data_IF_808014421854
#
_entry.id   IF_808014421854
#
_cell.length_a   1.000
_cell.length_b   1.000
_cell.length_c   1.000
_cell.angle_alpha   90.00
_cell.angle_beta   90.00
_cell.angle_gamma   90.00
#
_symmetry.space_group_name_H-M   'P 1'
#
loop_
_entity.id
_entity.type
_entity.pdbx_description
1 polymer ?
#
# COMPACT_ATOMS: atom_id res chain seq x y z
N UNK A 1 -8.48 18.23 -9.76
CA UNK A 1 -9.52 18.44 -10.94
C UNK A 1 -10.47 17.47 -11.78
N UNK A 2 -11.23 18.13 -12.77
CA UNK A 2 -12.11 17.43 -13.14
C UNK A 2 -11.59 17.29 -14.96
N UNK A 3 -10.83 15.84 -15.15
CA UNK A 3 -9.84 16.25 -16.77
C UNK A 3 -10.80 15.10 -17.55
N UNK A 4 -10.93 16.07 -18.98
CA UNK A 4 -12.03 14.90 -19.68
C UNK A 4 -10.63 13.86 -20.12
N UNK A 5 -11.26 12.62 -20.68
CA UNK A 5 -10.46 11.35 -20.81
C UNK A 5 -9.29 11.31 -20.11
N UNK A 6 -8.57 9.99 -20.55
CA UNK A 6 -7.43 9.01 -19.87
C UNK A 6 -6.39 10.07 -20.35
N UNK A 7 -5.69 10.58 -18.76
CA UNK A 7 -4.74 11.57 -19.59
C UNK A 7 -3.51 10.44 -18.56
N UNK A 8 -2.07 10.50 -19.20
CA UNK A 8 -0.90 9.85 -18.99
C UNK A 8 -0.51 10.39 -17.31
N UNK A 9 -0.18 9.07 -16.33
CA UNK A 9 0.08 9.18 -15.34
C UNK A 9 1.44 9.17 -15.50
N UNK A 10 2.36 10.13 -14.64
CA UNK A 10 3.82 10.13 -14.31
C UNK A 10 4.01 9.12 -13.06
N UNK A 11 4.78 7.82 -13.88
CA UNK A 11 5.33 7.10 -12.54
C UNK A 11 5.77 7.63 -11.46
N UNK A 12 5.94 7.26 -10.16
CA UNK A 12 6.57 7.63 -9.10
C UNK A 12 8.05 7.14 -9.03
N UNK A 13 8.90 8.08 -9.58
CA UNK A 13 10.48 7.99 -9.22
C UNK A 13 11.15 8.51 -8.20
N UNK A 14 11.72 7.68 -6.67
CA UNK A 14 12.96 7.68 -6.39
C UNK A 14 14.13 7.65 -7.13
N UNK A 15 14.33 8.91 -8.32
CA UNK A 15 15.47 9.13 -8.86
C UNK A 15 16.11 10.37 -8.49
N UNK A 16 17.26 10.96 -9.06
CA UNK A 16 18.05 11.67 -8.98
C UNK A 16 17.80 12.80 -7.72
N UNK A 17 17.85 14.10 -7.82
CA UNK A 17 17.90 15.08 -6.40
C UNK A 17 17.46 14.44 -5.05
N UNK A 18 16.26 13.84 -6.02
CA UNK A 18 15.41 13.32 -4.56
C UNK A 18 15.66 12.09 -3.81
N UNK A 19 16.07 11.15 -4.63
CA UNK A 19 16.55 10.31 -4.15
C UNK A 19 17.99 10.00 -3.14
N UNK A 20 18.84 11.22 -3.36
CA UNK A 20 19.98 11.83 -2.82
C UNK A 20 19.61 12.64 -1.56
N UNK A 21 18.24 13.37 -1.28
CA UNK A 21 17.91 13.60 -0.61
C UNK A 21 17.07 12.84 0.64
N UNK A 22 16.57 12.12 0.24
CA UNK A 22 15.76 11.18 0.94
C UNK A 22 17.01 10.49 1.39
N UNK A 23 18.30 9.44 1.17
CA UNK A 23 18.96 8.87 1.72
C UNK A 23 19.28 9.45 2.87
N UNK A 24 19.68 11.35 2.52
CA UNK A 24 19.94 12.03 4.04
C UNK A 24 18.49 11.96 4.76
N UNK A 25 17.27 12.22 4.51
CA UNK A 25 16.20 11.98 5.46
C UNK A 25 16.54 10.32 6.54
N UNK A 26 17.34 9.56 5.48
CA UNK A 26 16.62 8.03 6.15
C UNK A 26 18.22 7.66 7.05
N UNK A 27 19.25 8.81 6.90
CA UNK A 27 20.20 8.51 7.83
C UNK A 27 19.97 9.59 9.46
N UNK A 28 19.38 10.88 8.84
CA UNK A 28 18.86 11.37 10.30
C UNK A 28 17.41 11.01 10.99
N UNK A 29 16.80 10.18 10.90
CA UNK A 29 15.86 9.83 10.91
C UNK A 29 16.13 9.17 12.29
N UNK A 30 14.87 8.84 13.31
CA UNK A 30 15.46 7.96 14.45
C UNK A 30 13.51 7.11 14.40
N UNK A 31 12.39 7.54 13.93
CA UNK A 31 11.73 6.29 13.56
C UNK A 31 11.74 5.41 12.65
N UNK A 32 11.71 4.39 12.70
CA UNK A 32 11.13 3.82 11.60
C UNK A 32 10.16 4.06 10.51
N UNK A 33 10.21 3.91 9.18
CA UNK A 33 8.86 4.10 8.33
C UNK A 33 8.15 2.73 8.03
N UNK A 34 7.07 2.00 8.61
CA UNK A 34 6.50 1.20 7.98
C UNK A 34 4.90 1.61 7.14
N UNK A 35 4.45 0.59 6.66
CA UNK A 35 3.58 0.67 5.36
C UNK A 35 2.24 0.07 6.15
N UNK A 36 1.27 0.60 5.65
CA UNK A 36 0.30 0.08 5.84
C UNK A 36 -0.23 -0.68 4.84
N UNK A 37 -0.30 -2.19 4.17
CA UNK A 37 -0.36 -2.84 3.21
C UNK A 37 -0.90 -4.07 3.44
N UNK A 38 -2.00 -4.49 2.72
CA UNK A 38 -3.19 -5.68 2.67
C UNK A 38 -3.17 -6.54 1.44
N UNK A 39 -2.44 -6.15 0.41
CA UNK A 39 -2.15 -7.39 -0.57
C UNK A 39 -0.56 -7.29 -0.74
N UNK A 40 -0.09 -8.35 -1.60
CA UNK A 40 1.21 -8.57 -1.42
C UNK A 40 1.43 -7.62 -2.73
N UNK A 41 1.02 -6.80 -3.80
CA UNK A 41 1.19 -5.60 -4.44
C UNK A 41 1.41 -4.60 -3.83
N UNK A 42 0.91 -4.26 -2.91
CA UNK A 42 1.19 -2.86 -1.95
C UNK A 42 2.14 -3.02 -1.39
N UNK A 43 2.61 -4.28 -0.54
CA UNK A 43 3.86 -4.13 0.06
C UNK A 43 4.92 -4.57 -0.84
N UNK A 44 4.82 -5.02 -2.01
CA UNK A 44 6.27 -4.87 -2.89
C UNK A 44 6.39 -3.32 -3.43
N UNK A 45 5.18 -2.55 -3.80
CA UNK A 45 5.35 -1.10 -3.99
C UNK A 45 6.06 -0.56 -2.81
N UNK A 46 5.27 -0.54 -1.93
CA UNK A 46 5.49 0.02 -0.76
C UNK A 46 6.91 0.02 -0.30
N UNK A 47 7.71 -1.40 -0.45
CA UNK A 47 8.86 -1.77 -0.33
C UNK A 47 9.95 -0.90 -1.60
N UNK A 48 9.70 -0.78 -2.77
CA UNK A 48 10.59 0.42 -3.80
C UNK A 48 10.53 1.65 -3.05
N UNK A 49 9.31 2.34 -2.18
CA UNK A 49 9.61 3.81 -1.52
C UNK A 49 10.39 3.37 -0.18
N UNK A 50 11.16 2.36 0.05
CA UNK A 50 11.51 2.23 1.43
C UNK A 50 11.14 1.94 2.43
N UNK A 51 10.11 1.90 3.07
CA UNK A 51 8.88 1.23 4.14
C UNK A 51 9.79 0.15 4.56
N UNK A 52 10.19 -0.03 5.66
CA UNK A 52 10.63 -0.89 5.92
C UNK A 52 9.96 -2.08 7.26
N UNK A 53 9.22 -2.48 6.71
CA UNK A 53 7.77 -3.40 6.55
C UNK A 53 6.60 -3.26 6.36
N UNK A 54 5.70 -3.80 7.04
CA UNK A 54 4.29 -3.61 7.45
C UNK A 54 3.90 -3.23 9.08
N UNK A 55 3.47 -2.56 8.58
CA UNK A 55 2.72 -1.80 10.36
C UNK A 55 1.42 -2.06 10.52
N UNK A 56 0.47 -2.12 9.50
CA UNK A 56 -0.71 -2.90 9.76
C UNK A 56 -1.29 -3.53 8.40
N UNK A 57 -1.39 -4.84 8.69
CA UNK A 57 -2.33 -5.66 7.37
C UNK A 57 -4.10 -5.77 7.80
N UNK A 58 -5.15 -4.66 7.07
CA UNK A 58 -6.35 -4.93 7.58
C UNK A 58 -7.02 -6.39 6.55
N UNK A 59 -6.79 -7.79 7.58
CA UNK A 59 -7.16 -8.48 7.05
C UNK A 59 -8.89 -8.31 6.61
N UNK A 60 -9.40 -7.13 7.20
CA UNK A 60 -10.62 -7.90 6.52
C UNK A 60 -11.19 -7.01 5.09
N UNK A 61 -10.21 -6.24 4.55
CA UNK A 61 -10.07 -5.85 3.17
C UNK A 61 -10.06 -7.18 2.06
N UNK A 62 -8.75 -8.53 2.90
CA UNK A 62 -8.89 -9.43 1.82
C UNK A 62 -10.63 -10.64 1.77
N UNK A 63 -11.27 -9.91 2.73
CA UNK A 63 -12.82 -10.57 2.44
C UNK A 63 -13.52 -9.90 1.35
N UNK A 64 -12.89 -8.82 1.42
CA UNK A 64 -13.95 -8.16 0.65
C UNK A 64 -13.56 -7.89 -1.04
N UNK A 65 -12.55 -8.76 -0.70
CA UNK A 65 -11.52 -9.02 -2.25
C UNK A 65 -12.29 -10.03 -3.47
N UNK A 66 -13.42 -10.61 -3.13
CA UNK A 66 -14.21 -11.56 -3.82
C UNK A 66 -15.65 -12.12 -3.44
N UNK A 67 -16.39 -11.89 -4.29
CA UNK A 67 -17.30 -12.51 -4.15
C UNK A 67 -17.65 -13.79 -3.25
N UNK A 68 -16.58 -14.55 -3.88
CA UNK A 68 -16.43 -16.12 -2.94
C UNK A 68 -16.72 -15.91 -1.29
N UNK A 69 -15.13 -14.41 -1.47
CA UNK A 69 -15.06 -13.95 0.26
C UNK A 69 -15.87 -13.84 1.00
N UNK A 70 -16.92 -12.69 0.55
CA UNK A 70 -17.82 -12.81 0.86
C UNK A 70 -18.68 -13.63 1.52
N UNK A 71 -19.35 -14.23 0.43
CA UNK A 71 -20.37 -14.95 0.47
C UNK A 71 -20.13 -16.15 1.58
N UNK A 72 -18.34 -16.58 2.07
CA UNK A 72 -18.28 -16.84 3.32
C UNK A 72 -18.24 -16.41 4.36
N UNK A 73 -17.88 -15.12 4.30
CA UNK A 73 -18.34 -14.53 5.57
C UNK A 73 -19.75 -14.43 5.77
N UNK A 74 -20.30 -13.98 4.63
CA UNK A 74 -21.97 -13.91 5.07
C UNK A 74 -22.19 -15.26 5.66
N UNK A 75 -22.02 -16.58 5.31
CA UNK A 75 -22.58 -17.88 5.63
C UNK A 75 -22.02 -17.97 7.25
N UNK A 76 -20.58 -17.63 7.36
CA UNK A 76 -20.38 -17.56 9.09
C UNK A 76 -21.35 -16.88 9.76
N UNK A 77 -21.95 -15.63 9.67
CA UNK A 77 -22.59 -14.51 10.43
C UNK A 77 -24.16 -15.02 10.59
N UNK A 78 -24.46 -15.61 9.51
CA UNK A 78 -25.94 -16.31 9.40
C UNK A 78 -26.20 -17.97 9.96
N UNK A 79 -24.81 -18.42 10.26
CA UNK A 79 -25.29 -19.81 10.74
C UNK A 79 -25.15 -19.68 12.43
N UNK A 80 -25.54 -18.71 13.05
CA UNK A 80 -26.20 -18.69 14.47
C UNK A 80 -27.64 -18.59 14.46
#
# INVERSE_FOLDING_TARGET
EIVAGKQPLAPPELAGDLGTFMAWVDGARRLKVLTNADTPADAAEARKFGAQGIGLCRTEHMFFASEERIAAMRRMVVAQ
#
